data_IF_146396186051
#
_entry.id   IF_146396186051
#
_cell.length_a   1.000
_cell.length_b   1.000
_cell.length_c   1.000
_cell.angle_alpha   90.00
_cell.angle_beta   90.00
_cell.angle_gamma   90.00
#
_symmetry.space_group_name_H-M   'P 1'
#
loop_
_entity.id
_entity.type
_entity.pdbx_description
1 polymer ?
#
# COMPACT_ATOMS: atom_id res chain seq x y z
N UNK A 1 -40.44 21.53 -36.22
CA UNK A 1 -39.42 20.66 -36.16
C UNK A 1 -38.36 20.93 -35.50
N UNK A 2 -38.06 22.99 -35.03
CA UNK A 2 -37.43 23.24 -34.43
C UNK A 2 -37.05 23.04 -32.66
N UNK A 3 -38.40 22.30 -31.99
CA UNK A 3 -38.36 22.24 -30.88
C UNK A 3 -38.01 21.13 -30.38
N UNK A 4 -38.09 20.20 -31.40
CA UNK A 4 -37.42 18.76 -30.91
C UNK A 4 -35.77 18.19 -31.12
N UNK A 5 -34.96 19.37 -31.82
CA UNK A 5 -33.75 19.62 -31.74
C UNK A 5 -32.43 20.14 -30.28
N UNK A 6 -33.58 20.81 -29.49
CA UNK A 6 -32.95 21.49 -28.20
C UNK A 6 -33.42 20.08 -26.99
N UNK A 7 -34.23 19.43 -27.16
CA UNK A 7 -34.61 18.01 -26.45
C UNK A 7 -32.97 17.23 -27.01
N UNK A 8 -32.98 17.21 -27.69
CA UNK A 8 -31.98 15.97 -28.31
C UNK A 8 -30.68 16.67 -27.59
N UNK A 9 -29.64 17.81 -27.85
CA UNK A 9 -28.93 18.49 -27.74
C UNK A 9 -29.18 18.50 -26.04
N UNK A 10 -30.47 18.76 -25.03
CA UNK A 10 -30.06 17.98 -23.73
C UNK A 10 -29.71 16.93 -22.87
N UNK A 11 -30.10 15.60 -23.62
CA UNK A 11 -30.28 14.28 -23.48
C UNK A 11 -28.81 13.99 -23.52
N UNK A 12 -27.39 14.62 -24.64
CA UNK A 12 -26.59 14.39 -24.94
C UNK A 12 -25.46 14.84 -23.78
N UNK A 13 -26.24 16.28 -23.52
CA UNK A 13 -25.00 16.73 -22.11
C UNK A 13 -25.02 15.95 -21.10
N UNK A 14 -26.29 14.58 -20.59
CA UNK A 14 -26.62 14.56 -19.40
C UNK A 14 -25.57 13.00 -19.43
N UNK A 15 -24.88 12.05 -20.50
CA UNK A 15 -24.32 11.02 -20.90
C UNK A 15 -22.98 11.76 -20.39
N UNK A 16 -22.11 12.41 -19.82
CA UNK A 16 -20.63 13.16 -19.31
C UNK A 16 -20.80 12.09 -18.19
N UNK A 17 -20.05 10.97 -18.45
CA UNK A 17 -19.56 9.95 -17.13
C UNK A 17 -19.05 10.73 -16.23
N UNK A 18 -19.61 10.74 -14.94
CA UNK A 18 -19.01 10.80 -13.51
C UNK A 18 -18.24 9.67 -13.43
N UNK A 19 -16.98 9.67 -14.45
CA UNK A 19 -16.26 9.19 -13.38
C UNK A 19 -15.85 9.81 -12.06
N UNK A 20 -15.95 9.18 -11.16
CA UNK A 20 -15.31 9.08 -9.78
C UNK A 20 -14.14 8.82 -9.66
N UNK A 21 -13.50 9.65 -10.35
CA UNK A 21 -11.98 9.53 -9.74
C UNK A 21 -11.90 9.39 -8.46
N UNK A 22 -11.32 8.12 -7.59
CA UNK A 22 -11.13 7.88 -6.70
C UNK A 22 -9.84 8.99 -6.54
N UNK A 23 -10.23 10.17 -6.11
CA UNK A 23 -9.51 11.42 -5.82
C UNK A 23 -8.71 10.83 -4.43
N UNK A 24 -7.52 10.43 -4.23
CA UNK A 24 -6.40 10.28 -3.21
C UNK A 24 -6.41 9.33 -2.39
N UNK A 25 -6.37 7.71 -3.63
CA UNK A 25 -6.31 6.59 -3.39
C UNK A 25 -5.09 6.11 -2.27
N UNK A 26 -5.49 6.11 -1.18
CA UNK A 26 -4.05 5.98 0.34
C UNK A 26 -4.39 5.22 1.20
N UNK A 27 -3.82 4.08 1.54
CA UNK A 27 -3.66 2.75 2.05
C UNK A 27 -2.15 2.52 3.16
N UNK A 28 -2.16 2.09 4.60
CA UNK A 28 -1.60 1.83 5.36
C UNK A 28 -2.08 0.21 5.57
N UNK A 29 -1.06 -0.34 5.12
CA UNK A 29 -1.42 -2.00 5.38
C UNK A 29 -0.51 -2.23 6.97
N UNK A 30 -1.05 -2.91 7.34
CA UNK A 30 -0.54 -3.40 8.68
C UNK A 30 -0.37 -4.53 8.90
N UNK A 31 1.09 -5.31 9.08
CA UNK A 31 1.40 -6.23 8.62
C UNK A 31 2.29 -6.98 9.74
N UNK A 32 1.57 -8.37 10.66
CA UNK A 32 1.88 -8.62 11.44
C UNK A 32 2.19 -10.66 11.74
N UNK A 33 1.93 -11.00 10.66
CA UNK A 33 2.35 -12.38 10.45
C UNK A 33 3.27 -12.92 9.94
N UNK A 34 3.93 -14.31 10.21
CA UNK A 34 4.95 -14.40 9.45
C UNK A 34 4.28 -15.67 8.40
N UNK A 35 3.23 -15.87 7.82
CA UNK A 35 3.01 -16.57 7.26
C UNK A 35 3.44 -16.20 5.26
N UNK A 36 4.37 -16.80 4.70
CA UNK A 36 4.59 -16.49 3.48
C UNK A 36 3.16 -16.13 2.79
N UNK A 37 2.12 -16.68 2.71
CA UNK A 37 0.75 -16.53 1.80
C UNK A 37 0.24 -15.67 1.88
N UNK A 38 0.55 -14.42 3.13
CA UNK A 38 -0.24 -13.28 3.70
C UNK A 38 0.68 -12.52 2.94
N UNK A 39 1.85 -12.60 3.07
CA UNK A 39 3.07 -11.78 2.42
C UNK A 39 3.28 -11.63 1.28
N UNK A 40 2.50 -12.98 0.29
CA UNK A 40 2.31 -13.25 -1.12
C UNK A 40 0.82 -12.35 -1.43
N UNK A 41 -0.20 -12.35 -0.53
CA UNK A 41 -1.18 -11.45 -0.59
C UNK A 41 -1.20 -10.27 -0.77
N UNK A 42 -0.40 -9.69 0.34
CA UNK A 42 -0.14 -8.02 0.24
C UNK A 42 0.58 -7.56 -0.67
N UNK A 43 1.76 -8.33 -1.70
CA UNK A 43 2.20 -7.49 -2.72
C UNK A 43 1.21 -7.89 -4.11
N UNK A 44 0.69 -9.19 -3.97
CA UNK A 44 -0.64 -9.03 -5.44
C UNK A 44 -1.64 -8.48 -4.64
N UNK A 45 -2.09 -7.59 -3.89
CA UNK A 45 -2.83 -6.39 -3.54
C UNK A 45 -2.11 -5.31 -3.85
N UNK A 46 -1.00 -4.80 -3.59
CA UNK A 46 -0.22 -3.78 -3.98
C UNK A 46 -0.47 -3.69 -5.35
N UNK A 47 -0.01 -4.84 -6.59
CA UNK A 47 0.04 -4.94 -7.63
C UNK A 47 -0.95 -4.44 -8.53
N UNK A 48 -2.21 -4.90 -7.65
CA UNK A 48 -3.56 -4.64 -8.37
C UNK A 48 -4.42 -3.63 -8.42
N UNK A 49 -3.82 -2.85 -7.13
CA UNK A 49 -3.97 -1.05 -6.62
C UNK A 49 -3.22 -0.43 -7.54
N UNK A 50 -1.52 -0.64 -7.72
CA UNK A 50 -0.92 0.47 -8.34
C UNK A 50 -1.35 -0.04 -10.03
N UNK A 51 -1.86 -1.55 -10.35
CA UNK A 51 -1.97 -1.84 -12.08
C UNK A 51 -3.51 -1.01 -12.33
N UNK A 52 -4.40 -0.53 -11.06
CA UNK A 52 -5.71 0.00 -11.59
C UNK A 52 -5.41 1.53 -11.31
N UNK A 53 -4.81 1.73 -10.08
CA UNK A 53 -4.47 3.65 -9.48
C UNK A 53 -3.46 3.57 -9.38
N UNK A 54 -2.23 4.18 -10.68
CA UNK A 54 -1.26 4.67 -10.79
C UNK A 54 -0.33 5.20 -9.70
N UNK A 55 -1.55 6.59 -9.50
CA UNK A 55 -1.11 7.65 -8.26
C UNK A 55 -1.44 6.86 -7.48
N UNK A 56 -1.81 5.64 -6.71
CA UNK A 56 -2.15 5.24 -5.42
C UNK A 56 -1.12 5.21 -4.59
N UNK A 57 -1.55 5.89 -3.44
CA UNK A 57 0.04 6.15 -2.33
C UNK A 57 -0.42 4.74 -0.78
N UNK A 58 0.37 3.88 -1.22
CA UNK A 58 0.76 2.37 -0.38
C UNK A 58 1.67 2.66 0.71
N UNK A 59 1.53 2.64 1.97
CA UNK A 59 2.38 2.35 3.03
C UNK A 59 2.20 0.56 3.73
N UNK A 60 3.63 -0.16 3.33
CA UNK A 60 3.34 -1.49 4.28
C UNK A 60 3.83 -0.96 5.54
N UNK A 61 3.89 -1.29 6.56
CA UNK A 61 4.20 -1.49 8.00
C UNK A 61 4.16 -2.30 8.59
N UNK A 62 5.16 -2.80 8.84
CA UNK A 62 6.54 -4.75 9.23
C UNK A 62 6.24 -4.41 10.99
N UNK A 63 5.92 -5.23 11.82
CA UNK A 63 6.22 -5.79 12.97
C UNK A 63 5.80 -6.89 13.72
N UNK A 64 5.51 -7.13 14.63
CA UNK A 64 5.14 -8.51 14.94
C UNK A 64 6.09 -9.70 14.82
N UNK A 65 5.95 -10.28 14.02
CA UNK A 65 6.53 -11.90 13.37
C UNK A 65 6.33 -11.50 11.70
N UNK A 66 6.15 -10.66 11.27
CA UNK A 66 6.13 -10.19 9.74
C UNK A 66 7.36 -10.26 9.60
N UNK A 67 8.53 -9.54 9.98
CA UNK A 67 10.07 -8.83 10.02
C UNK A 67 11.00 -10.11 8.63
N UNK A 68 10.35 -11.32 8.55
CA UNK A 68 10.88 -12.21 7.64
C UNK A 68 10.53 -11.96 6.24
N UNK A 69 9.15 -10.93 5.99
CA UNK A 69 8.80 -10.98 4.47
C UNK A 69 9.50 -9.67 3.95
N UNK A 70 10.66 -8.71 5.02
CA UNK A 70 11.49 -7.56 4.23
C UNK A 70 13.10 -7.82 5.08
N UNK A 71 13.08 -9.37 5.09
CA UNK A 71 14.80 -9.53 5.83
C UNK A 71 15.26 -10.31 4.38
N UNK A 72 16.61 -9.47 4.43
CA UNK A 72 17.60 -10.45 3.41
C UNK A 72 17.74 -12.00 3.78
N UNK A 73 17.72 -12.67 2.40
CA UNK A 73 17.64 -13.98 2.85
C UNK A 73 16.52 -15.19 3.21
N UNK A 74 15.41 -14.47 3.78
CA UNK A 74 14.38 -15.02 4.61
C UNK A 74 13.25 -14.87 3.46
N UNK A 75 12.67 -13.48 3.40
CA UNK A 75 11.87 -13.32 2.15
C UNK A 75 11.58 -13.80 1.27
N UNK A 76 10.47 -14.13 0.95
CA UNK A 76 10.05 -15.31 0.03
C UNK A 76 9.34 -13.95 -1.65
N UNK A 77 9.49 -12.74 -1.27
CA UNK A 77 8.60 -11.73 -2.07
C UNK A 77 10.24 -10.56 -2.02
N UNK A 78 11.48 -10.96 -2.00
CA UNK A 78 11.92 -9.75 -1.84
C UNK A 78 12.09 -9.39 -3.54
N UNK A 79 12.42 -9.68 -4.34
CA UNK A 79 12.17 -8.91 -5.43
C UNK A 79 11.36 -8.24 -6.13
N UNK A 80 9.86 -8.95 -5.25
CA UNK A 80 8.73 -7.81 -6.05
C UNK A 80 8.73 -6.53 -4.35
N UNK A 81 9.23 -6.58 -3.84
CA UNK A 81 9.59 -5.68 -2.50
C UNK A 81 10.29 -4.88 -2.84
N UNK A 82 11.61 -5.29 -3.75
CA UNK A 82 12.58 -4.37 -4.15
C UNK A 82 12.11 -3.70 -5.67
N UNK A 83 11.33 -4.13 -6.31
CA UNK A 83 10.73 -3.72 -7.45
C UNK A 83 9.38 -2.49 -6.92
N UNK A 84 8.59 -2.90 -6.25
CA UNK A 84 8.07 -2.08 -5.66
C UNK A 84 8.43 -0.64 -4.98
N UNK A 85 9.36 -0.55 -3.98
CA UNK A 85 10.23 -0.12 -3.24
C UNK A 85 10.67 1.28 -4.28
N UNK A 86 10.77 1.26 -5.20
CA UNK A 86 11.30 1.84 -6.48
C UNK A 86 9.85 2.89 -6.85
N UNK A 87 8.80 2.89 -6.50
CA UNK A 87 7.82 3.78 -6.86
C UNK A 87 8.02 4.57 -5.59
N UNK A 88 7.63 5.57 -6.22
CA UNK A 88 7.86 6.52 -5.18
C UNK A 88 6.49 6.47 -4.39
N UNK A 89 5.65 6.24 -4.70
CA UNK A 89 4.05 6.38 -4.17
C UNK A 89 4.00 5.08 -3.20
N UNK A 90 5.01 3.80 -3.04
CA UNK A 90 5.06 2.77 -2.26
C UNK A 90 5.98 2.98 -1.41
N UNK A 91 5.91 2.67 0.03
CA UNK A 91 6.61 2.72 1.15
C UNK A 91 6.68 0.88 1.88
N UNK A 92 7.88 0.73 2.42
CA UNK A 92 8.00 -0.24 3.47
C UNK A 92 8.57 -0.01 4.71
N UNK A 93 7.59 0.22 5.97
CA UNK A 93 8.38 0.70 6.77
C UNK A 93 8.73 -0.40 7.92
N UNK A 94 9.68 -0.74 8.86
CA UNK A 94 9.45 -1.50 9.48
C UNK A 94 9.98 -0.98 11.04
N UNK A 95 9.09 -1.56 12.12
CA UNK A 95 9.45 -0.83 13.65
C UNK A 95 10.30 -1.28 13.84
N UNK A 96 11.43 -0.12 14.68
CA UNK A 96 12.64 -0.47 15.18
C UNK A 96 12.56 -1.60 16.71
N UNK A 97 11.80 -1.20 17.28
CA UNK A 97 11.21 -1.77 18.44
C UNK A 97 10.73 -3.11 18.29
N UNK A 98 10.33 -3.93 17.19
CA UNK A 98 10.29 -4.95 16.79
C UNK A 98 11.84 -5.53 16.03
N UNK A 99 12.15 -4.77 14.83
CA UNK A 99 13.69 -5.08 14.60
C UNK A 99 14.37 -5.72 15.80
N UNK A 100 14.49 -4.61 17.28
CA UNK A 100 15.14 -5.40 18.41
C UNK A 100 14.86 -6.70 18.74
N UNK A 101 13.58 -6.44 19.03
CA UNK A 101 13.23 -7.72 19.98
C UNK A 101 13.51 -9.05 18.76
N UNK A 102 13.70 -8.86 17.47
CA UNK A 102 14.34 -10.28 16.64
C UNK A 102 15.76 -10.01 16.50
N UNK A 103 16.20 -9.22 16.79
CA UNK A 103 18.19 -9.17 16.53
C UNK A 103 18.00 -8.48 14.64
N UNK A 104 17.01 -8.14 14.39
CA UNK A 104 17.22 -7.55 13.14
C UNK A 104 18.13 -6.20 12.65
N UNK A 105 18.86 -6.42 12.32
CA UNK A 105 20.00 -4.98 12.04
C UNK A 105 19.63 -4.24 10.37
N UNK A 106 19.88 -2.74 10.18
CA UNK A 106 19.03 -2.50 9.33
C UNK A 106 19.51 -3.07 8.10
N UNK A 107 21.52 -3.40 8.03
CA UNK A 107 21.86 -4.09 7.05
C UNK A 107 21.09 -5.01 6.44
N UNK A 108 20.48 -6.02 6.90
CA UNK A 108 19.92 -7.12 7.17
C UNK A 108 18.06 -6.42 6.16
N UNK A 109 17.84 -5.61 6.43
CA UNK A 109 16.77 -5.25 5.39
C UNK A 109 16.90 -5.38 4.00
N UNK A 110 16.04 -5.70 3.36
CA UNK A 110 15.82 -5.37 1.42
C UNK A 110 15.99 -3.84 1.57
N UNK A 111 16.41 -4.01 -0.06
CA UNK A 111 16.72 -3.01 -0.15
C UNK A 111 15.53 -1.94 -0.60
N UNK A 112 15.39 -1.26 -0.21
CA UNK A 112 14.49 0.42 -0.31
C UNK A 112 13.43 0.33 0.99
N UNK A 113 13.46 -0.69 1.76
CA UNK A 113 12.88 -0.87 2.99
C UNK A 113 13.56 0.11 4.16
N UNK A 114 12.53 0.88 4.96
CA UNK A 114 13.10 2.12 6.14
C UNK A 114 12.37 1.61 7.17
N UNK A 115 13.25 2.42 8.12
CA UNK A 115 13.01 1.94 9.64
C UNK A 115 11.96 3.19 10.15
N UNK A 116 11.12 3.09 11.03
CA UNK A 116 10.31 4.06 11.72
C UNK A 116 10.40 3.78 13.18
N UNK A 117 10.33 4.80 14.55
CA UNK A 117 10.48 4.52 15.42
C UNK A 117 9.94 3.21 16.08
N UNK A 118 8.64 3.79 15.81
CA UNK A 118 7.51 2.67 15.87
C UNK A 118 6.26 2.48 15.19
N UNK A 119 5.89 1.51 14.52
CA UNK A 119 5.30 1.22 13.51
C UNK A 119 3.34 1.04 14.18
N UNK A 120 3.26 1.01 15.22
CA UNK A 120 1.94 1.27 15.61
C UNK A 120 1.38 2.73 15.43
N UNK A 121 2.67 3.28 16.10
CA UNK A 121 2.26 5.02 15.88
C UNK A 121 2.48 5.64 14.27
N UNK A 122 3.20 5.08 13.54
CA UNK A 122 3.33 5.15 11.84
C UNK A 122 1.76 4.97 11.27
N UNK A 123 1.45 3.62 11.56
CA UNK A 123 -0.22 3.79 11.09
C UNK A 123 -1.04 4.65 11.66
N UNK A 124 -1.28 4.98 13.14
CA UNK A 124 -1.73 5.99 13.55
C UNK A 124 -2.00 7.50 12.80
N UNK A 125 -0.37 7.76 12.53
CA UNK A 125 -0.13 8.60 11.68
C UNK A 125 -0.68 8.95 10.31
N UNK A 126 -0.90 7.54 9.48
CA UNK A 126 -0.79 7.52 8.31
C UNK A 126 -2.62 7.96 7.96
N UNK A 127 -3.58 6.93 9.40
CA UNK A 127 -4.17 7.41 9.29
C UNK A 127 -4.79 8.74 9.43
N UNK A 128 -4.29 9.89 10.29
CA UNK A 128 -4.40 10.99 10.68
C UNK A 128 -4.07 11.94 9.35
N UNK A 129 -3.57 11.24 8.24
CA UNK A 129 -2.98 12.20 6.94
C UNK A 129 -4.06 11.41 5.74
N UNK A 130 -5.55 10.63 6.29
CA UNK A 130 -6.21 10.14 5.42
C UNK A 130 -6.24 8.62 4.64
N UNK A 131 -5.11 8.38 5.48
CA UNK A 131 -4.66 6.46 4.90
C UNK A 131 -5.75 5.68 5.63
N UNK A 132 -6.43 4.92 4.50
CA UNK A 132 -7.22 3.93 4.60
C UNK A 132 -6.58 2.89 5.84
N UNK A 133 -7.23 1.80 5.92
CA UNK A 133 -6.28 0.67 7.05
C UNK A 133 -6.94 -0.36 6.91
N UNK A 134 -5.72 -1.39 6.32
CA UNK A 134 -5.64 -2.66 6.25
C UNK A 134 -5.09 -3.15 6.98
N UNK A 135 -6.08 -4.33 7.62
CA UNK A 135 -4.77 -5.53 8.53
C UNK A 135 -4.96 -6.95 7.93
N UNK A 136 -3.74 -7.48 8.12
CA UNK A 136 -3.23 -8.33 7.88
C UNK A 136 -2.46 -8.96 8.52
N UNK A 137 -2.63 -10.60 8.76
CA UNK A 137 -2.17 -11.38 9.55
C UNK A 137 -2.85 -11.46 10.68
N UNK A 138 -3.73 -12.15 11.06
CA UNK A 138 -4.20 -13.20 11.90
C UNK A 138 -3.81 -14.38 12.17
#
# INVERSE_FOLDING_TARGET
MKRYSFILILLFIATSQVRSQVKDYKIVFDITSKDTNIHKAVIRWCNEIKGAYPDAQLEIVYYGQSLEMITQGKSVVAGDVSRLANDKNVSFKVCSIAMKRWNIDTSQLLPGVTTVPDGIYEILQKQREGYGYIKEGL
#
